data_IF_874031383772
#
_entry.id   IF_874031383772
#
_cell.length_a   1.000
_cell.length_b   1.000
_cell.length_c   1.000
_cell.angle_alpha   90.00
_cell.angle_beta   90.00
_cell.angle_gamma   90.00
#
_symmetry.space_group_name_H-M   'P 1'
#
loop_
_entity.id
_entity.type
_entity.pdbx_description
1 polymer ?
#
# COMPACT_ATOMS: atom_id res chain seq x y z
N UNK A 1 22.33 -12.59 -2.95
CA UNK A 1 21.32 -12.28 -2.97
C UNK A 1 20.19 -13.42 -3.81
N UNK A 2 19.03 -13.37 -3.40
CA UNK A 2 17.99 -14.47 -4.06
C UNK A 2 16.90 -13.74 -4.84
N UNK A 3 16.64 -14.31 -5.79
CA UNK A 3 15.63 -13.64 -6.62
C UNK A 3 14.95 -14.82 -6.96
N UNK A 4 13.22 -14.37 -7.02
CA UNK A 4 12.13 -15.67 -7.36
C UNK A 4 12.12 -15.62 -9.06
N UNK A 5 12.08 -16.78 -9.31
CA UNK A 5 12.08 -17.09 -10.62
C UNK A 5 10.64 -17.42 -11.69
N UNK A 6 10.59 -17.85 -12.46
CA UNK A 6 9.32 -18.55 -12.92
C UNK A 6 8.48 -19.24 -12.69
N UNK A 7 9.42 -20.52 -11.80
CA UNK A 7 9.04 -21.55 -11.36
C UNK A 7 8.49 -21.19 -9.46
N UNK A 8 9.03 -20.33 -9.17
CA UNK A 8 8.44 -19.95 -7.87
C UNK A 8 7.45 -18.85 -7.92
N UNK A 9 7.32 -17.77 -8.54
CA UNK A 9 6.31 -16.74 -9.17
C UNK A 9 5.67 -16.80 -10.17
N UNK A 10 5.00 -18.10 -10.71
CA UNK A 10 4.73 -18.41 -11.48
C UNK A 10 3.60 -17.24 -12.43
N UNK A 11 2.79 -17.09 -11.57
CA UNK A 11 1.20 -16.12 -11.52
C UNK A 11 2.21 -14.51 -11.81
N UNK A 12 2.89 -14.31 -11.14
CA UNK A 12 3.70 -12.80 -11.41
C UNK A 12 3.70 -12.82 -12.89
N UNK A 13 5.22 -13.77 -13.28
CA UNK A 13 5.49 -13.84 -14.46
C UNK A 13 4.59 -14.20 -15.37
N UNK A 14 3.69 -14.87 -15.67
CA UNK A 14 2.56 -14.99 -16.49
C UNK A 14 1.77 -13.67 -17.15
N UNK A 15 1.55 -13.03 -15.84
CA UNK A 15 0.91 -11.77 -15.88
C UNK A 15 1.64 -10.45 -16.48
N UNK A 16 3.49 -10.57 -15.98
CA UNK A 16 4.11 -9.64 -16.69
C UNK A 16 4.09 -10.08 -18.03
N UNK A 17 4.09 -11.17 -18.72
CA UNK A 17 4.03 -11.51 -20.31
C UNK A 17 2.73 -10.93 -20.93
N UNK A 18 1.82 -11.11 -20.29
CA UNK A 18 0.69 -10.66 -20.65
C UNK A 18 -0.19 -9.34 -20.89
N UNK A 19 0.67 -8.80 -19.73
CA UNK A 19 0.47 -7.32 -19.44
C UNK A 19 1.35 -6.36 -19.50
N UNK A 20 1.97 -5.07 -18.33
CA UNK A 20 2.52 -4.20 -18.53
C UNK A 20 3.44 -4.44 -17.03
N UNK A 21 4.55 -4.00 -17.28
CA UNK A 21 5.35 -4.08 -16.50
C UNK A 21 6.45 -2.81 -16.02
N UNK A 22 6.92 -1.96 -15.01
CA UNK A 22 7.69 -0.86 -14.96
C UNK A 22 8.53 -1.98 -14.40
N UNK A 23 10.17 -1.22 -14.82
CA UNK A 23 11.48 -2.16 -14.63
C UNK A 23 12.44 -0.99 -13.79
N UNK A 24 11.52 0.22 -13.56
CA UNK A 24 12.41 1.31 -12.71
C UNK A 24 11.28 2.10 -11.64
N UNK A 25 10.91 1.35 -11.19
CA UNK A 25 9.94 1.51 -10.08
C UNK A 25 10.57 1.74 -8.60
N UNK A 26 10.65 2.66 -7.98
CA UNK A 26 11.50 2.49 -6.64
C UNK A 26 10.27 2.91 -5.19
N UNK A 27 11.21 2.66 -4.03
CA UNK A 27 10.51 2.95 -3.00
C UNK A 27 10.48 4.31 -3.23
N UNK A 28 9.37 5.51 -2.62
CA UNK A 28 9.52 6.61 -2.62
C UNK A 28 10.81 6.98 -1.34
N UNK A 29 10.79 6.73 -0.90
CA UNK A 29 11.69 6.44 0.71
C UNK A 29 12.43 6.01 1.16
N UNK A 30 13.26 6.00 1.76
CA UNK A 30 13.86 4.13 2.53
C UNK A 30 12.67 4.40 3.92
N UNK A 31 12.43 3.21 3.99
CA UNK A 31 12.03 2.92 5.32
C UNK A 31 10.73 1.55 4.53
N UNK A 32 10.37 1.20 6.10
CA UNK A 32 9.61 0.00 6.09
C UNK A 32 8.00 0.33 5.69
N UNK A 33 7.11 -0.98 6.02
CA UNK A 33 5.72 -0.42 5.47
C UNK A 33 4.89 0.71 5.26
N UNK A 34 5.44 1.28 6.56
CA UNK A 34 4.14 2.61 6.92
C UNK A 34 4.81 3.49 5.63
N UNK A 35 6.10 4.41 5.59
CA UNK A 35 6.70 5.34 5.15
C UNK A 35 6.08 4.60 3.59
N UNK A 36 6.47 3.24 3.14
CA UNK A 36 5.81 2.84 1.82
C UNK A 36 4.41 3.13 1.33
N UNK A 37 3.37 2.64 2.62
CA UNK A 37 1.53 2.99 2.18
C UNK A 37 1.29 4.56 2.49
N UNK A 38 1.89 5.03 2.90
CA UNK A 38 1.97 6.69 3.60
C UNK A 38 1.98 7.45 1.97
N UNK A 39 3.38 6.78 1.09
CA UNK A 39 3.50 7.31 -0.34
C UNK A 39 2.37 6.87 -1.70
N UNK A 40 1.81 5.89 -0.99
CA UNK A 40 0.77 5.20 -2.07
C UNK A 40 -0.43 6.32 -2.38
N UNK A 41 -0.48 6.78 -0.80
CA UNK A 41 -1.98 7.51 -1.18
C UNK A 41 -1.68 9.14 -0.50
N UNK A 42 -0.73 9.50 -0.44
CA UNK A 42 -0.49 11.28 -0.11
C UNK A 42 0.97 11.38 -0.22
N UNK A 43 1.93 10.75 -0.42
CA UNK A 43 3.41 10.84 -1.29
C UNK A 43 3.92 12.00 -0.07
N UNK A 44 3.18 11.09 1.05
CA UNK A 44 3.59 12.01 2.32
C UNK A 44 4.39 11.41 3.79
N UNK A 45 5.43 11.16 4.47
CA UNK A 45 5.68 11.21 5.66
C UNK A 45 5.84 11.98 6.29
N UNK A 46 5.65 13.17 6.43
CA UNK A 46 6.05 14.68 7.07
C UNK A 46 4.99 14.86 8.03
N UNK A 47 4.43 15.79 8.28
CA UNK A 47 3.33 16.65 9.20
C UNK A 47 2.54 15.76 10.25
N UNK A 48 3.60 14.55 10.86
CA UNK A 48 3.36 13.50 12.08
C UNK A 48 3.44 14.45 13.44
N UNK A 49 2.59 14.01 13.87
CA UNK A 49 2.49 14.05 15.91
C UNK A 49 2.55 12.71 16.52
N UNK A 50 3.40 12.88 17.17
CA UNK A 50 3.24 11.62 17.92
C UNK A 50 2.79 11.92 19.04
N UNK A 51 1.86 10.56 19.67
CA UNK A 51 1.45 9.75 20.86
C UNK A 51 1.89 9.19 21.93
N UNK A 52 1.84 9.72 22.96
CA UNK A 52 1.86 8.18 24.18
C UNK A 52 1.00 9.22 25.55
N UNK A 53 0.50 7.63 25.56
CA UNK A 53 -0.18 8.07 26.46
C UNK A 53 -1.53 9.11 26.55
N UNK A 54 -2.06 9.67 25.27
CA UNK A 54 -3.24 10.34 24.34
C UNK A 54 -2.17 11.97 24.79
N UNK A 55 -1.13 11.84 24.99
CA UNK A 55 -0.22 13.07 25.11
C UNK A 55 0.50 13.43 24.02
N UNK A 56 0.88 14.53 23.04
CA UNK A 56 2.05 14.43 22.39
C UNK A 56 3.48 14.46 22.70
N UNK A 57 3.89 13.67 21.44
CA UNK A 57 5.56 13.79 22.04
C UNK A 57 6.30 15.19 21.00
N UNK A 58 7.09 15.38 21.92
CA UNK A 58 7.78 16.89 21.46
C UNK A 58 9.51 16.82 21.30
N UNK A 59 9.76 15.62 21.60
CA UNK A 59 11.19 14.74 21.20
C UNK A 59 11.22 13.72 19.94
N UNK A 60 12.13 13.61 19.39
CA UNK A 60 12.54 12.68 18.38
C UNK A 60 12.75 10.97 19.04
N UNK A 61 12.26 10.48 18.42
CA UNK A 61 12.04 9.00 18.95
C UNK A 61 12.91 8.66 17.67
N UNK A 62 13.78 8.22 18.63
CA UNK A 62 15.35 6.73 17.63
C UNK A 62 14.46 6.24 16.50
N UNK A 63 15.15 5.81 15.39
CA UNK A 63 14.89 5.03 14.07
C UNK A 63 13.20 4.99 13.91
N UNK A 64 12.34 5.68 14.47
CA UNK A 64 10.75 5.86 14.40
C UNK A 64 9.86 6.90 14.06
N UNK A 65 10.10 7.86 14.91
CA UNK A 65 9.59 9.42 14.60
C UNK A 65 10.71 10.48 14.56
N UNK A 66 11.40 11.29 13.77
CA UNK A 66 11.74 12.48 13.73
C UNK A 66 10.93 13.81 14.12
N UNK A 67 11.25 14.30 14.79
CA UNK A 67 10.59 15.86 15.16
C UNK A 67 11.98 16.61 14.76
N UNK A 68 11.86 17.82 13.38
CA UNK A 68 12.19 19.04 13.51
C UNK A 68 12.52 19.73 15.15
N UNK A 69 13.63 19.87 15.03
CA UNK A 69 13.75 20.81 16.44
C UNK A 69 13.02 22.52 15.72
N UNK A 70 13.55 22.68 14.98
CA UNK A 70 13.22 24.34 14.36
C UNK A 70 11.83 24.51 14.04
N UNK A 71 11.31 23.47 13.69
CA UNK A 71 9.70 23.65 12.98
C UNK A 71 8.86 23.01 14.40
N UNK A 72 9.47 21.61 14.74
CA UNK A 72 8.14 20.84 15.91
C UNK A 72 7.82 20.02 14.31
N UNK A 73 7.52 19.88 13.50
CA UNK A 73 7.36 18.74 12.19
C UNK A 73 7.63 17.85 12.39
N UNK A 74 6.96 16.31 12.87
CA UNK A 74 7.47 14.89 12.60
C UNK A 74 7.30 14.06 11.07
N UNK A 75 8.48 13.40 11.20
CA UNK A 75 8.59 12.78 9.80
C UNK A 75 8.62 11.30 10.39
N UNK A 76 7.57 10.20 9.70
CA UNK A 76 7.85 8.88 10.29
C UNK A 76 8.75 8.31 9.49
N UNK A 77 9.47 7.53 10.43
CA UNK A 77 10.81 6.79 8.86
C UNK A 77 10.92 5.33 9.66
N UNK A 78 9.70 4.94 10.19
CA UNK A 78 9.66 3.22 10.68
C UNK A 78 7.90 3.11 11.15
N UNK A 79 7.77 1.38 10.98
CA UNK A 79 6.19 1.48 11.64
C UNK A 79 5.55 1.70 12.91
N UNK A 80 5.18 2.65 12.80
CA UNK A 80 4.02 3.03 14.57
C UNK A 80 3.04 3.24 14.06
N UNK A 81 1.98 2.67 14.97
CA UNK A 81 0.86 2.80 14.62
C UNK A 81 -0.27 3.85 14.53
N UNK A 82 -1.24 4.04 14.30
CA UNK A 82 -2.16 5.16 13.76
C UNK A 82 -2.62 5.10 14.99
N UNK A 83 -2.67 6.60 15.67
CA UNK A 83 -3.55 7.07 16.84
C UNK A 83 -4.65 6.97 16.49
N UNK A 84 -5.27 6.43 17.79
CA UNK A 84 -6.60 6.55 17.85
C UNK A 84 -7.78 4.94 17.18
N UNK A 85 -6.95 4.03 17.23
CA UNK A 85 -6.94 2.85 16.12
C UNK A 85 -7.36 2.01 17.36
N UNK A 86 -8.86 1.19 17.59
CA UNK A 86 -8.62 0.45 18.71
C UNK A 86 -7.70 -0.84 18.95
N UNK A 87 -7.45 -1.48 17.66
CA UNK A 87 -6.95 -2.34 16.92
C UNK A 87 -5.61 -2.24 17.09
N UNK A 88 -4.91 -1.02 17.09
CA UNK A 88 -3.47 -0.62 16.85
C UNK A 88 -3.08 -0.52 18.15
N UNK A 89 -1.98 -1.17 18.54
CA UNK A 89 -1.36 -1.68 19.24
C UNK A 89 0.27 -1.87 19.20
N UNK A 90 1.65 -1.27 18.98
CA UNK A 90 2.42 -1.64 18.69
C UNK A 90 3.13 -2.67 18.39
N UNK A 91 1.81 -4.02 17.90
CA UNK A 91 2.20 -5.40 17.81
C UNK A 91 3.20 -6.02 16.51
N UNK A 92 4.13 -5.21 15.46
CA UNK A 92 4.41 -5.69 14.86
C UNK A 92 5.52 -4.15 14.50
N UNK A 93 6.48 -3.34 14.75
CA UNK A 93 7.06 -2.80 14.20
C UNK A 93 8.48 -3.22 14.93
N UNK A 94 9.41 -3.29 13.71
CA UNK A 94 10.85 -2.95 13.99
C UNK A 94 11.63 -2.54 15.16
N UNK A 95 10.37 -1.40 16.05
CA UNK A 95 11.10 -0.75 17.02
C UNK A 95 9.99 -0.65 17.81
N UNK A 96 9.77 -1.59 18.55
CA UNK A 96 8.63 -1.50 19.57
C UNK A 96 8.70 0.08 20.40
N UNK A 97 7.53 0.83 20.13
CA UNK A 97 7.55 1.91 21.27
C UNK A 97 6.31 1.90 21.33
N UNK A 98 5.89 2.85 22.27
CA UNK A 98 4.25 2.94 23.32
C UNK A 98 3.55 4.32 22.06
N UNK A 99 4.31 4.73 21.36
CA UNK A 99 4.04 5.80 20.39
C UNK A 99 3.34 5.42 19.60
N UNK A 100 2.28 6.13 19.07
CA UNK A 100 1.38 6.22 18.52
C UNK A 100 1.36 7.74 17.33
N UNK A 101 0.78 7.54 16.19
CA UNK A 101 1.16 8.99 15.28
C UNK A 101 -0.29 9.08 14.47
N UNK A 102 -0.20 10.74 14.40
CA UNK A 102 -1.39 11.06 13.39
C UNK A 102 -1.06 11.98 12.30
N UNK A 103 -1.11 11.84 11.08
CA UNK A 103 -0.77 12.81 10.40
C UNK A 103 -1.38 13.96 10.07
N UNK A 104 -0.86 15.40 9.62
CA UNK A 104 -1.83 16.48 9.34
C UNK A 104 -2.06 16.25 8.06
N UNK A 105 -2.66 17.55 7.24
CA UNK A 105 -2.76 17.92 5.51
C UNK A 105 -4.07 16.61 4.87
N UNK A 106 -4.02 16.46 3.96
CA UNK A 106 -4.68 15.67 3.50
C UNK A 106 -4.34 14.35 2.49
N UNK A 107 -4.97 13.29 2.14
CA UNK A 107 -4.56 12.20 0.99
C UNK A 107 -5.43 12.37 0.19
N UNK A 108 -5.39 11.28 -0.80
CA UNK A 108 -6.06 11.12 -1.87
C UNK A 108 -7.57 11.16 -1.59
N UNK A 109 -8.16 10.18 -0.38
CA UNK A 109 -9.41 9.94 -0.06
C UNK A 109 -10.14 11.45 -0.12
N UNK A 110 -9.72 12.72 0.64
CA UNK A 110 -10.35 14.18 0.59
C UNK A 110 -10.31 14.51 -0.44
N UNK A 111 -9.75 14.16 -1.32
CA UNK A 111 -9.39 14.65 -2.84
C UNK A 111 -10.74 14.17 -3.82
N UNK A 112 -10.47 12.39 -3.50
CA UNK A 112 -12.12 11.82 -3.87
C UNK A 112 -13.40 12.37 -3.65
N UNK A 113 -13.04 12.55 -2.15
CA UNK A 113 -14.39 12.75 -1.61
C UNK A 113 -15.13 14.27 -1.99
N UNK A 114 -14.42 15.52 -1.88
CA UNK A 114 -14.21 16.61 -2.56
C UNK A 114 -14.82 16.69 -4.06
N UNK A 115 -14.67 15.50 -4.98
CA UNK A 115 -15.39 15.08 -6.44
C UNK A 115 -16.64 14.20 -6.27
N UNK A 116 -16.81 13.74 -4.82
CA UNK A 116 -17.97 12.50 -4.75
C UNK A 116 -17.69 11.17 -5.75
N UNK A 117 -15.89 11.21 -5.82
CA UNK A 117 -15.88 9.87 -6.80
C UNK A 117 -15.66 8.68 -5.57
N UNK A 118 -16.20 7.47 -5.51
CA UNK A 118 -16.50 6.63 -4.87
C UNK A 118 -14.83 5.64 -4.41
N UNK A 119 -14.40 5.28 -3.25
CA UNK A 119 -12.88 4.80 -3.06
C UNK A 119 -13.05 3.86 -1.41
N UNK A 120 -12.43 3.51 -1.56
CA UNK A 120 -12.08 2.37 -0.53
C UNK A 120 -10.81 1.50 -0.43
N UNK A 121 -10.36 1.59 1.37
CA UNK A 121 -9.48 0.60 1.66
C UNK A 121 -10.02 -0.67 2.24
N UNK A 122 -9.35 -1.60 1.77
CA UNK A 122 -9.91 -3.44 1.70
C UNK A 122 -8.67 -3.55 2.37
N UNK A 123 -8.66 -4.09 3.89
CA UNK A 123 -7.83 -4.45 4.63
C UNK A 123 -8.06 -5.71 5.35
N UNK A 124 -7.30 -7.31 4.90
CA UNK A 124 -8.13 -8.46 5.24
C UNK A 124 -8.02 -7.67 7.25
N UNK A 125 -8.50 -8.73 8.12
CA UNK A 125 -9.19 -8.77 9.40
C UNK A 125 -9.14 -7.44 9.87
N UNK A 126 -9.63 -6.64 8.99
CA UNK A 126 -9.95 -4.79 9.68
C UNK A 126 -11.11 -5.62 9.99
N UNK A 127 -12.36 -6.16 9.83
CA UNK A 127 -13.57 -6.43 10.64
C UNK A 127 -13.11 -7.04 12.43
N UNK A 128 -13.75 -6.33 13.11
CA UNK A 128 -12.93 -7.05 14.51
C UNK A 128 -13.81 -7.93 15.05
N UNK A 129 -13.18 -9.23 15.84
CA UNK A 129 -13.64 -10.47 16.33
C UNK A 129 -14.51 -10.04 17.45
N UNK A 130 -14.19 -8.93 18.05
CA UNK A 130 -15.21 -8.16 18.96
C UNK A 130 -15.45 -6.86 18.52
N UNK A 131 -16.92 -6.63 18.36
CA UNK A 131 -16.77 -5.52 17.83
C UNK A 131 -17.01 -3.77 18.90
N UNK A 132 -16.80 -2.86 19.00
CA UNK A 132 -16.97 -1.73 19.78
C UNK A 132 -18.28 -1.80 19.99
N UNK A 133 -18.41 -0.84 21.38
CA UNK A 133 -19.74 -0.47 21.97
C UNK A 133 -19.52 1.01 22.23
N UNK A 134 -20.97 1.28 22.12
CA UNK A 134 -20.92 2.52 22.86
C UNK A 134 -22.31 2.73 23.93
N UNK A 135 -22.04 3.90 25.02
CA UNK A 135 -22.90 4.39 25.37
C UNK A 135 -24.11 5.06 25.06
N UNK A 136 -25.21 5.12 25.69
CA UNK A 136 -26.51 5.74 24.86
C UNK A 136 -26.24 7.53 24.58
N UNK A 137 -25.41 8.27 25.60
CA UNK A 137 -24.64 9.48 24.93
C UNK A 137 -24.11 9.26 23.53
N UNK A 138 -23.38 8.57 23.62
CA UNK A 138 -22.56 7.90 22.04
C UNK A 138 -21.25 7.84 22.13
N UNK A 139 -20.87 7.40 23.33
CA UNK A 139 -18.99 7.72 24.10
C UNK A 139 -18.87 6.30 23.42
N UNK A 140 -17.74 6.03 23.34
CA UNK A 140 -17.05 4.69 23.51
C UNK A 140 -16.99 3.95 25.23
N UNK A 141 -18.08 2.91 24.68
CA UNK A 141 -17.94 2.11 25.98
C UNK A 141 -16.94 0.87 26.26
N UNK A 142 -16.70 -0.08 25.07
CA UNK A 142 -15.58 -0.66 24.82
C UNK A 142 -15.15 -0.53 23.61
N UNK A 143 -13.92 -0.92 23.34
CA UNK A 143 -12.84 -0.74 21.86
C UNK A 143 -13.17 -1.52 21.29
N UNK A 144 -13.00 -1.57 19.47
CA UNK A 144 -12.89 -3.04 19.19
C UNK A 144 -11.79 -3.72 19.65
N UNK A 145 -11.51 -4.92 18.81
CA UNK A 145 -10.70 -5.95 19.03
C UNK A 145 -10.39 -6.90 17.70
N UNK A 146 -9.42 -6.82 17.26
CA UNK A 146 -9.62 -7.37 15.81
C UNK A 146 -8.18 -8.52 16.31
N UNK A 147 -8.73 -9.52 16.66
CA UNK A 147 -8.39 -10.76 17.03
C UNK A 147 -7.94 -11.94 16.07
N UNK A 148 -8.60 -12.03 15.11
CA UNK A 148 -8.77 -12.79 13.70
C UNK A 148 -7.32 -13.39 13.60
N UNK A 149 -6.97 -14.29 13.51
CA UNK A 149 -5.54 -15.10 13.03
C UNK A 149 -5.48 -15.98 12.29
N UNK A 150 -4.27 -16.55 11.55
CA UNK A 150 -4.25 -17.57 11.02
C UNK A 150 -2.73 -18.56 11.19
N UNK A 151 -3.05 -19.50 11.22
CA UNK A 151 -1.56 -19.98 11.08
C UNK A 151 -0.04 -19.76 9.84
N UNK A 152 0.71 -19.42 10.14
CA UNK A 152 1.57 -18.94 8.98
C UNK A 152 2.21 -20.41 8.71
N UNK A 153 2.47 -19.93 7.20
CA UNK A 153 2.63 -21.07 6.64
C UNK A 153 4.02 -21.99 6.99
N UNK A 154 4.21 -23.26 6.77
CA UNK A 154 5.30 -24.23 7.40
C UNK A 154 6.40 -23.23 6.73
N UNK A 155 7.46 -22.89 7.05
CA UNK A 155 8.96 -22.54 7.28
C UNK A 155 9.10 -21.21 7.55
N UNK A 156 8.16 -20.35 7.57
CA UNK A 156 8.22 -19.08 8.43
C UNK A 156 8.94 -19.26 9.66
N UNK A 157 10.28 -19.00 10.09
CA UNK A 157 11.30 -18.33 11.53
C UNK A 157 10.07 -18.49 12.23
N UNK A 158 10.44 -18.63 13.49
CA UNK A 158 9.62 -18.42 14.55
C UNK A 158 10.41 -16.44 15.38
N UNK A 159 9.81 -15.49 14.99
CA UNK A 159 10.45 -13.94 15.35
C UNK A 159 10.66 -14.24 16.64
N UNK A 160 10.14 -14.92 17.72
CA UNK A 160 10.05 -14.54 19.46
C UNK A 160 11.22 -15.32 19.68
N UNK A 161 11.81 -16.26 19.24
CA UNK A 161 13.34 -17.14 20.36
C UNK A 161 14.44 -16.78 19.68
N UNK A 162 14.42 -16.35 18.50
CA UNK A 162 15.85 -15.79 17.88
C UNK A 162 16.30 -16.80 17.28
N UNK A 163 15.77 -17.63 17.04
CA UNK A 163 16.69 -18.90 16.53
C UNK A 163 16.65 -19.35 14.99
N UNK A 164 17.15 -19.12 14.08
CA UNK A 164 16.66 -18.84 12.71
C UNK A 164 16.41 -20.32 11.97
N UNK A 165 16.70 -21.40 13.03
CA UNK A 165 16.89 -22.57 12.45
C UNK A 165 15.14 -23.27 13.14
N UNK A 166 14.55 -22.25 13.87
CA UNK A 166 13.09 -22.65 14.43
C UNK A 166 12.11 -22.18 13.48
N UNK A 167 11.41 -23.23 13.10
CA UNK A 167 10.57 -22.92 12.22
C UNK A 167 9.31 -23.26 12.75
N UNK A 168 8.45 -22.60 13.60
CA UNK A 168 7.20 -22.58 14.14
C UNK A 168 6.09 -22.62 13.06
N UNK A 169 5.77 -23.25 13.16
CA UNK A 169 4.81 -24.32 12.16
C UNK A 169 3.07 -23.63 13.11
N UNK A 170 3.56 -23.55 13.79
CA UNK A 170 1.83 -23.04 14.44
C UNK A 170 1.24 -22.06 15.44
N UNK A 171 2.32 -20.78 15.08
CA UNK A 171 1.95 -19.52 15.69
C UNK A 171 1.15 -18.83 15.11
N UNK A 172 0.26 -18.72 15.48
CA UNK A 172 -0.89 -17.68 15.11
C UNK A 172 -0.51 -16.52 14.54
N UNK A 173 -0.57 -15.69 13.52
CA UNK A 173 -0.26 -14.13 13.26
C UNK A 173 -1.45 -13.78 13.15
N UNK A 174 -1.39 -12.52 13.65
CA UNK A 174 -2.83 -11.83 13.48
C UNK A 174 -3.14 -10.87 11.93
N UNK A 175 -4.42 -11.36 11.58
CA UNK A 175 -3.96 -11.00 10.39
C UNK A 175 -4.05 -9.51 9.99
N UNK A 176 -4.83 -9.01 11.35
CA UNK A 176 -4.90 -7.10 10.87
C UNK A 176 -3.19 -6.39 10.76
N UNK A 177 -2.53 -5.45 10.70
CA UNK A 177 -1.58 -4.84 10.83
C UNK A 177 -2.27 -3.55 11.07
N UNK A 178 -1.92 -3.04 11.95
CA UNK A 178 -2.70 -1.36 11.89
C UNK A 178 -1.96 -0.43 11.23
N UNK A 179 -0.15 -0.67 11.42
CA UNK A 179 0.23 0.05 10.22
C UNK A 179 0.64 0.44 9.16
N UNK A 180 -0.64 -1.05 8.68
CA UNK A 180 -0.28 -1.05 7.03
C UNK A 180 -1.38 -0.29 6.71
N UNK A 181 -2.54 0.11 7.69
CA UNK A 181 -3.85 0.97 6.79
C UNK A 181 -3.31 2.41 6.97
N UNK A 182 -2.87 3.22 5.22
CA UNK A 182 -2.84 4.57 5.83
C UNK A 182 -3.31 5.57 5.88
N UNK A 183 -5.06 5.25 6.24
CA UNK A 183 -5.78 6.56 5.84
C UNK A 183 -6.52 6.53 7.41
N UNK A 184 -6.00 5.33 8.22
CA UNK A 184 -6.08 5.53 9.68
C UNK A 184 -5.18 6.50 10.31
N UNK A 185 -4.06 7.04 9.56
CA UNK A 185 -3.00 7.98 9.96
C UNK A 185 -4.05 9.30 9.85
N UNK A 186 -5.25 9.72 9.28
CA UNK A 186 -5.88 11.09 9.23
C UNK A 186 -7.14 10.74 9.66
N UNK A 187 -7.09 12.18 10.36
CA UNK A 187 -8.50 12.60 11.21
C UNK A 187 -9.69 12.53 10.46
N UNK A 188 -9.48 12.90 9.08
CA UNK A 188 -10.73 12.95 7.42
C UNK A 188 -10.86 10.85 7.27
N UNK A 189 -10.28 10.76 7.62
CA UNK A 189 -10.51 9.21 6.44
C UNK A 189 -10.56 7.85 7.79
N UNK A 190 -10.06 8.64 9.06
CA UNK A 190 -10.07 7.15 10.31
C UNK A 190 -10.73 6.52 10.36
N UNK A 191 -11.24 5.13 10.49
CA UNK A 191 -12.73 4.38 11.08
C UNK A 191 -11.96 4.14 12.40
N UNK A 192 -12.21 4.66 13.32
CA UNK A 192 -11.10 4.24 14.56
C UNK A 192 -11.51 3.23 15.62
N UNK A 193 -13.38 3.16 15.35
CA UNK A 193 -13.81 1.50 15.87
C UNK A 193 -14.12 0.31 15.37
N UNK A 194 -13.66 0.24 13.82
CA UNK A 194 -13.19 -0.06 12.79
C UNK A 194 -14.93 -0.88 12.56
N UNK A 195 -15.71 0.05 12.27
CA UNK A 195 -17.57 -0.28 12.13
C UNK A 195 -17.42 -0.52 10.60
N UNK A 196 -18.08 -1.44 10.54
CA UNK A 196 -18.43 -1.85 9.59
C UNK A 196 -19.64 -0.77 8.51
N UNK A 197 -19.58 -1.26 6.61
CA UNK A 197 -20.53 -0.50 6.37
C UNK A 197 -22.05 -0.10 6.70
N UNK A 198 -22.88 0.49 6.90
CA UNK A 198 -24.14 0.39 6.91
C UNK A 198 -25.06 -0.40 6.14
N UNK A 199 -24.60 -0.56 4.84
CA UNK A 199 -25.06 -1.42 3.74
C UNK A 199 -23.51 -1.93 2.68
N UNK A 200 -23.75 -3.32 2.07
CA UNK A 200 -23.12 -3.08 0.84
C UNK A 200 -23.11 -1.49 -0.46
N UNK A 201 -24.43 -1.57 -0.52
CA UNK A 201 -24.57 -0.07 -1.59
C UNK A 201 -23.69 1.58 -0.27
N UNK A 202 -23.45 0.92 0.49
CA UNK A 202 -22.65 2.04 0.87
C UNK A 202 -21.23 2.47 1.42
N UNK A 203 -20.78 0.90 0.44
CA UNK A 203 -19.06 0.92 0.29
C UNK A 203 -18.63 1.33 -0.79
N UNK A 204 -17.61 2.43 -0.65
CA UNK A 204 -17.53 3.62 -0.90
C UNK A 204 -17.96 4.74 -1.23
N UNK A 205 -18.52 4.83 -0.37
CA UNK A 205 -19.36 6.22 0.42
C UNK A 205 -19.46 6.73 1.69
N UNK A 206 -19.01 7.74 1.69
CA UNK A 206 -18.91 8.62 3.38
C UNK A 206 -20.35 8.14 3.95
N UNK A 207 -19.82 7.19 5.10
CA UNK A 207 -20.42 6.74 6.18
C UNK A 207 -20.03 5.93 7.79
N UNK A 208 -20.21 5.80 8.35
CA UNK A 208 -19.62 5.54 9.51
C UNK A 208 -18.40 4.52 9.45
N UNK A 209 -18.40 3.50 8.26
CA UNK A 209 -17.11 2.75 8.04
C UNK A 209 -15.93 3.94 7.33
N UNK A 210 -16.06 5.08 6.57
CA UNK A 210 -15.26 6.24 6.49
C UNK A 210 -14.67 5.84 5.61
N UNK A 211 -15.11 4.82 4.59
CA UNK A 211 -14.15 4.46 3.63
C UNK A 211 -13.03 3.50 4.28
N UNK A 212 -13.14 2.84 5.24
CA UNK A 212 -12.24 1.52 5.40
C UNK A 212 -13.08 0.32 5.90
N UNK A 213 -12.37 -0.66 5.07
CA UNK A 213 -13.13 -1.98 4.88
C UNK A 213 -12.50 -2.88 5.14
N UNK A 214 -12.82 -4.26 5.74
CA UNK A 214 -12.76 -5.68 5.80
C UNK A 214 -12.35 -6.15 4.03
N UNK A 215 -11.42 -7.10 3.83
CA UNK A 215 -11.17 -7.51 2.60
C UNK A 215 -12.58 -8.36 1.79
N UNK A 216 -13.39 -9.09 2.72
CA UNK A 216 -14.49 -9.02 2.48
C UNK A 216 -15.85 -8.39 2.05
N UNK A 217 -15.61 -6.85 2.75
CA UNK A 217 -16.66 -5.90 1.80
C UNK A 217 -16.24 -5.79 0.58
N UNK A 218 -15.18 -5.76 0.03
CA UNK A 218 -14.24 -5.64 -0.95
C UNK A 218 -15.55 -6.72 -2.29
N UNK A 219 -15.17 -8.25 -2.20
CA UNK A 219 -15.66 -9.07 -2.64
C UNK A 219 -17.66 -8.60 -2.64
N UNK A 220 -17.93 -8.19 -1.48
CA UNK A 220 -19.44 -8.24 -1.28
C UNK A 220 -19.91 -6.92 -2.52
N UNK A 221 -19.18 -5.75 -2.17
CA UNK A 221 -19.32 -4.81 -3.12
C UNK A 221 -19.04 -5.44 -4.98
N UNK A 222 -17.89 -6.20 -4.92
CA UNK A 222 -17.69 -6.58 -6.21
C UNK A 222 -18.84 -7.55 -6.89
N UNK A 223 -19.58 -8.45 -6.13
CA UNK A 223 -20.57 -9.35 -6.21
C UNK A 223 -21.90 -8.79 -6.47
N UNK A 224 -21.84 -7.22 -5.83
CA UNK A 224 -23.52 -6.65 -5.59
C UNK A 224 -23.34 -6.24 -6.70
N UNK A 225 -21.92 -5.99 -7.62
CA UNK A 225 -22.04 -4.33 -8.91
C UNK A 225 -21.75 -3.44 -8.24
N UNK A 226 -21.15 -3.08 -7.23
CA UNK A 226 -20.87 -1.65 -6.18
C UNK A 226 -19.52 -1.71 -5.81
N UNK A 227 -18.57 -2.17 -6.94
CA UNK A 227 -17.53 -2.11 -6.72
C UNK A 227 -17.28 -0.40 -6.23
N UNK A 228 -15.81 0.35 -6.07
CA UNK A 228 -15.97 1.96 -5.42
C UNK A 228 -14.74 2.18 -6.44
N UNK A 229 -15.02 3.00 -7.26
CA UNK A 229 -14.18 3.35 -8.50
C UNK A 229 -12.63 4.07 -8.37
N UNK A 230 -12.22 3.99 -6.70
CA UNK A 230 -10.75 3.69 -6.44
C UNK A 230 -11.02 2.47 -4.80
N UNK A 231 -10.29 1.48 -5.16
CA UNK A 231 -10.41 0.51 -4.54
C UNK A 231 -8.71 0.13 -3.56
N UNK A 232 -8.27 0.50 -2.88
CA UNK A 232 -6.70 -0.16 -2.32
C UNK A 232 -7.04 -1.64 -1.62
N UNK A 233 -6.41 -2.48 -1.50
CA UNK A 233 -6.44 -4.12 -0.62
C UNK A 233 -5.34 -4.15 -0.70
N UNK A 234 -5.13 -4.69 0.39
CA UNK A 234 -3.86 -4.79 1.41
C UNK A 234 -4.18 -6.28 2.07
N UNK A 235 -3.80 -7.45 1.66
CA UNK A 235 -3.55 -8.94 2.25
C UNK A 235 -3.83 -9.10 3.49
N UNK A 236 -4.41 -10.01 4.28
CA UNK A 236 -4.16 -10.80 5.52
C UNK A 236 -2.37 -11.05 5.85
N UNK A 237 -1.82 -10.31 6.85
CA UNK A 237 -0.54 -10.65 7.24
C UNK A 237 -0.08 -12.26 7.07
N UNK A 238 -0.96 -13.00 6.70
CA UNK A 238 -0.55 -14.37 6.89
C UNK A 238 -0.17 -14.56 4.94
N UNK A 239 -0.95 -13.64 4.40
CA UNK A 239 -0.58 -13.89 2.91
C UNK A 239 -0.81 -12.56 2.23
N UNK A 240 0.52 -11.51 2.99
CA UNK A 240 0.91 -10.66 2.46
C UNK A 240 2.10 -10.60 1.91
N UNK A 241 2.84 -11.37 1.69
CA UNK A 241 4.14 -11.64 1.15
C UNK A 241 5.26 -11.86 2.14
N UNK A 242 4.99 -10.76 2.86
CA UNK A 242 5.90 -10.46 4.24
C UNK A 242 6.67 -11.67 4.75
N UNK A 243 8.30 -11.74 4.56
CA UNK A 243 8.82 -13.07 5.13
C UNK A 243 8.82 -13.43 6.32
N UNK A 244 8.15 -12.81 7.44
CA UNK A 244 7.97 -13.21 9.01
C UNK A 244 6.42 -13.62 8.86
N UNK A 245 5.71 -13.62 8.05
CA UNK A 245 4.45 -13.92 7.86
C UNK A 245 3.86 -14.94 7.09
N UNK A 246 4.31 -14.57 5.87
CA UNK A 246 3.99 -15.59 4.57
C UNK A 246 4.90 -15.73 3.69
N UNK A 247 4.48 -16.51 2.74
CA UNK A 247 5.51 -17.01 1.65
C UNK A 247 5.05 -16.48 0.24
N UNK A 248 5.67 -16.39 -0.88
CA UNK A 248 5.40 -15.90 -2.34
C UNK A 248 4.29 -16.96 -2.73
N UNK A 249 4.12 -17.77 -2.41
CA UNK A 249 3.08 -19.04 -2.85
C UNK A 249 2.01 -18.64 -2.12
N UNK A 250 1.84 -18.30 -1.03
CA UNK A 250 0.38 -17.90 -0.38
C UNK A 250 -0.01 -16.58 -0.63
N UNK A 251 1.17 -15.52 -0.88
CA UNK A 251 0.27 -14.06 -1.35
C UNK A 251 0.03 -14.24 -3.42
N UNK A 252 0.62 -15.06 -3.82
CA UNK A 252 0.24 -15.56 -5.18
C UNK A 252 -1.16 -16.37 -5.46
N UNK A 253 -1.69 -16.59 -3.75
CA UNK A 253 -3.00 -17.42 -3.82
C UNK A 253 -3.83 -16.32 -3.83
N UNK A 254 -3.44 -15.56 -3.08
CA UNK A 254 -4.47 -14.18 -2.74
C UNK A 254 -4.74 -13.54 -3.69
N UNK A 255 -3.43 -13.01 -4.24
CA UNK A 255 -3.43 -12.04 -5.61
C UNK A 255 -4.27 -12.34 -7.13
N UNK A 256 -4.15 -14.40 -7.57
CA UNK A 256 -4.52 -14.99 -8.19
C UNK A 256 -6.39 -14.88 -8.13
N UNK A 257 -6.68 -15.24 -6.70
CA UNK A 257 -8.10 -15.34 -6.65
C UNK A 257 -8.45 -13.81 -6.42
N UNK A 258 -8.43 -12.86 -6.16
CA UNK A 258 -8.62 -11.43 -6.21
C UNK A 258 -9.13 -10.83 -7.65
N UNK A 259 -7.96 -11.42 -8.96
CA UNK A 259 -7.49 -11.37 -10.47
C UNK A 259 -8.68 -11.84 -10.84
N UNK A 260 -8.85 -13.26 -10.50
CA UNK A 260 -9.56 -14.48 -11.39
C UNK A 260 -10.84 -13.55 -11.05
N UNK A 261 -11.61 -13.13 -9.69
CA UNK A 261 -12.24 -12.80 -9.42
C UNK A 261 -13.57 -11.51 -10.15
N UNK A 262 -12.22 -10.53 -10.23
CA UNK A 262 -12.46 -9.24 -10.86
C UNK A 262 -12.32 -9.61 -12.36
N UNK A 263 -11.86 -10.18 -12.69
CA UNK A 263 -11.95 -10.02 -14.52
C UNK A 263 -12.69 -10.88 -15.11
N UNK A 264 -13.53 -12.05 -14.11
CA UNK A 264 -14.90 -12.25 -14.28
C UNK A 264 -16.10 -11.62 -14.03
N UNK A 265 -15.95 -10.52 -13.17
CA UNK A 265 -17.21 -9.69 -13.28
C UNK A 265 -17.40 -8.20 -14.43
N UNK A 266 -18.47 -8.11 -14.52
CA UNK A 266 -18.73 -6.99 -15.62
C UNK A 266 -17.22 -5.91 -15.61
N UNK A 267 -17.30 -5.62 -14.24
CA UNK A 267 -16.04 -4.84 -13.34
C UNK A 267 -14.70 -4.56 -13.97
N UNK A 268 -14.68 -5.94 -14.18
CA UNK A 268 -13.27 -6.22 -14.75
C UNK A 268 -13.28 -5.82 -16.33
N UNK A 269 -13.95 -5.76 -16.95
CA UNK A 269 -13.42 -4.87 -18.34
C UNK A 269 -13.03 -2.95 -18.42
N UNK A 270 -13.46 -2.74 -17.31
CA UNK A 270 -13.20 -1.25 -17.25
C UNK A 270 -11.92 -0.90 -15.89
N UNK A 271 -11.42 -1.55 -15.31
CA UNK A 271 -10.69 -1.83 -13.99
C UNK A 271 -9.04 -1.77 -14.50
N UNK A 272 -8.77 -1.08 -14.21
CA UNK A 272 -6.77 -1.46 -14.26
C UNK A 272 -6.71 -1.60 -12.69
N UNK A 273 -5.63 -3.08 -12.62
CA UNK A 273 -5.34 -3.39 -11.63
C UNK A 273 -3.70 -2.92 -11.14
N UNK A 274 -3.15 -2.32 -10.15
CA UNK A 274 -2.11 -1.84 -10.13
C UNK A 274 -1.42 -2.83 -8.82
N UNK A 275 -0.44 -3.99 -9.35
CA UNK A 275 0.19 -4.84 -8.00
C UNK A 275 1.76 -4.15 -7.65
N UNK A 276 1.71 -3.79 -6.41
CA UNK A 276 3.12 -3.10 -5.77
C UNK A 276 3.20 -3.24 -4.64
N UNK A 277 4.25 -3.15 -4.18
CA UNK A 277 4.58 -3.24 -2.74
C UNK A 277 4.88 -2.40 -1.96
N UNK A 278 4.80 -1.90 -0.54
CA UNK A 278 4.58 -0.93 0.47
C UNK A 278 6.48 -0.97 0.89
N UNK A 279 7.31 -1.77 0.89
CA UNK A 279 8.60 -1.91 0.93
C UNK A 279 9.37 -3.26 0.52
N UNK A 280 10.28 -3.45 0.15
CA UNK A 280 11.18 -4.16 0.17
C UNK A 280 10.95 -5.53 1.05
N UNK A 281 11.23 -5.63 2.70
CA UNK A 281 10.97 -6.21 3.32
C UNK A 281 12.56 -6.86 3.10
N UNK A 282 13.54 -6.33 2.95
CA UNK A 282 14.61 -7.06 3.14
C UNK A 282 15.04 -8.03 1.75
N UNK A 283 14.28 -8.00 1.07
CA UNK A 283 14.47 -8.61 -0.71
C UNK A 283 14.82 -7.23 -1.37
N UNK A 284 16.33 -7.28 -1.60
CA UNK A 284 16.97 -6.14 -2.10
C UNK A 284 17.49 -6.57 -3.83
N UNK A 285 16.77 -5.43 -5.00
CA UNK A 285 17.40 -5.31 -5.85
C UNK A 285 18.88 -4.83 -5.94
N UNK A 286 19.24 -5.16 -6.88
CA UNK A 286 21.16 -4.52 -7.48
C UNK A 286 20.77 -3.47 -7.53
N UNK A 287 19.80 -2.98 -8.37
CA UNK A 287 19.72 -1.28 -8.72
C UNK A 287 19.09 -0.33 -7.41
N UNK A 288 20.12 0.86 -7.88
CA UNK A 288 20.28 1.76 -6.67
C UNK A 288 18.90 2.50 -7.23
N UNK A 289 18.44 3.77 -6.79
CA UNK A 289 17.52 4.65 -7.23
C UNK A 289 18.31 5.80 -6.82
N UNK A 290 18.31 7.00 -8.05
CA UNK A 290 18.24 8.04 -7.58
C UNK A 290 17.97 8.91 -6.10
N UNK A 291 18.96 9.65 -5.94
CA UNK A 291 18.54 10.64 -4.82
C UNK A 291 17.72 11.93 -5.21
N UNK A 292 17.21 11.49 -4.77
CA UNK A 292 15.17 12.64 -5.60
C UNK A 292 15.67 13.49 -4.21
N UNK A 293 15.34 12.84 -2.94
CA UNK A 293 15.41 13.59 -1.96
C UNK A 293 16.26 13.37 -0.89
N UNK A 294 17.19 14.22 -1.00
CA UNK A 294 18.09 14.38 -0.24
C UNK A 294 17.53 14.63 1.36
N UNK A 295 18.29 14.13 2.36
CA UNK A 295 18.37 14.38 3.77
C UNK A 295 19.86 14.66 4.93
N UNK A 296 19.88 14.70 5.84
CA UNK A 296 20.88 15.12 6.71
C UNK A 296 20.59 14.95 8.36
N UNK A 297 20.46 13.36 8.53
CA UNK A 297 19.60 13.57 9.98
C UNK A 297 20.63 12.24 10.65
N UNK A 298 20.30 12.75 11.77
CA UNK A 298 21.37 11.04 12.67
C UNK A 298 20.94 9.55 11.92
N UNK A 299 19.63 9.45 11.26
CA UNK A 299 19.08 8.26 10.72
C UNK A 299 19.14 8.37 8.97
N UNK A 300 20.23 9.13 8.47
CA UNK A 300 20.99 9.30 7.05
C UNK A 300 22.11 8.27 6.89
N UNK A 301 22.50 7.29 6.46
CA UNK A 301 23.56 6.91 6.06
C UNK A 301 24.44 6.08 4.59
N UNK A 302 22.95 6.83 3.75
CA UNK A 302 23.12 6.42 2.40
C UNK A 302 24.40 7.00 1.79
N UNK A 303 24.69 8.06 1.92
CA UNK A 303 26.09 8.59 1.20
C UNK A 303 27.41 8.67 2.55
N UNK A 304 26.99 8.86 3.22
CA UNK A 304 28.20 8.63 4.87
C UNK A 304 27.28 9.14 5.97
N UNK A 305 27.58 8.28 6.72
CA UNK A 305 26.88 9.01 8.36
C UNK A 305 26.53 10.51 8.69
N UNK A 306 25.22 10.48 8.80
CA UNK A 306 24.29 11.58 8.55
C UNK A 306 23.80 12.45 7.46
N UNK A 307 23.77 11.51 6.69
CA UNK A 307 23.59 12.09 5.14
C UNK A 307 23.39 11.03 3.73
N UNK A 308 22.27 11.07 3.38
CA UNK A 308 21.52 10.88 2.47
C UNK A 308 21.87 11.92 0.61
N UNK A 309 22.51 11.55 -0.17
CA UNK A 309 22.28 12.54 -1.20
C UNK A 309 23.51 13.88 -0.88
N UNK A 310 23.16 14.61 -1.04
CA UNK A 310 23.85 16.25 -0.91
C UNK A 310 22.92 16.80 -0.19
N UNK A 311 23.79 17.68 0.55
CA UNK A 311 22.99 18.87 1.50
C UNK A 311 21.93 19.48 1.21
N UNK A 312 20.25 18.96 2.07
CA UNK A 312 18.94 19.13 0.99
C UNK A 312 18.73 20.63 1.63
N UNK A 313 17.94 21.06 0.28
CA UNK A 313 17.69 22.26 0.60
C UNK A 313 16.71 22.86 1.47
N UNK A 314 17.01 24.37 1.85
CA UNK A 314 16.74 24.95 3.28
C UNK A 314 15.08 25.11 3.30
N UNK A 315 14.81 24.53 4.01
CA UNK A 315 12.88 24.33 4.65
C UNK A 315 12.65 22.75 4.23
N UNK A 316 13.45 21.82 3.90
CA UNK A 316 13.05 20.42 3.45
C UNK A 316 12.59 19.67 4.47
N UNK A 317 11.59 19.10 4.00
CA UNK A 317 11.83 18.03 5.18
C UNK A 317 12.55 17.12 5.40
N UNK A 318 13.02 16.65 6.72
CA UNK A 318 14.38 15.87 6.76
C UNK A 318 13.79 14.08 7.18
N UNK A 319 14.91 13.34 6.80
CA UNK A 319 14.34 11.96 7.09
C UNK A 319 13.01 11.50 5.96
N UNK A 320 13.40 11.83 4.85
CA UNK A 320 12.95 11.56 3.55
C UNK A 320 13.65 11.32 2.39
N UNK A 321 14.63 10.50 2.77
CA UNK A 321 15.72 9.53 2.04
C UNK A 321 15.03 9.21 1.38
N UNK A 322 15.68 9.08 -0.39
CA UNK A 322 14.95 8.16 -1.31
C UNK A 322 15.53 8.97 -2.42
N UNK A 323 15.56 8.16 -3.90
CA UNK A 323 14.34 6.78 -3.93
C UNK A 323 14.84 6.00 -3.27
N UNK A 324 14.35 4.87 -2.65
CA UNK A 324 14.49 3.90 -1.89
C UNK A 324 15.03 2.32 -2.70
N UNK A 325 14.51 1.42 -2.29
CA UNK A 325 14.91 0.39 -3.04
C UNK A 325 14.02 0.07 -4.29
N UNK A 326 14.20 -0.67 -5.29
CA UNK A 326 13.36 -1.09 -6.70
C UNK A 326 12.55 -1.85 -6.28
N UNK A 327 11.40 -1.86 -6.66
CA UNK A 327 10.30 -2.74 -6.70
C UNK A 327 9.41 -3.27 -7.77
N UNK A 328 8.72 -4.48 -7.31
CA UNK A 328 7.98 -5.12 -8.40
C UNK A 328 6.58 -4.03 -8.46
N UNK A 329 6.41 -4.03 -10.17
CA UNK A 329 5.44 -2.84 -10.20
C UNK A 329 4.85 -3.74 -11.87
N UNK A 330 3.30 -3.81 -11.39
CA UNK A 330 2.29 -4.45 -12.43
C UNK A 330 1.51 -3.94 -12.76
N UNK A 331 0.67 -3.82 -14.16
CA UNK A 331 -0.55 -3.12 -14.08
C UNK A 331 -0.84 -3.71 -15.15
N UNK A 332 -2.40 -4.58 -14.85
CA UNK A 332 -2.84 -5.88 -15.10
C UNK A 332 -4.45 -5.41 -15.43
N UNK A 333 -4.80 -4.87 -17.17
CA UNK A 333 -6.33 -4.37 -17.28
C UNK A 333 -6.71 -4.94 -18.92
N UNK A 334 -7.55 -4.56 -19.34
CA UNK A 334 -7.85 -4.93 -20.50
C UNK A 334 -7.45 -3.80 -21.81
N UNK A 335 -6.53 -2.50 -20.63
CA UNK A 335 -6.40 -1.07 -21.39
C UNK A 335 -4.52 -1.11 -21.50
N UNK A 336 -3.67 -2.17 -20.69
CA UNK A 336 -2.43 -2.18 -20.43
C UNK A 336 -2.05 -2.82 -21.99
N UNK A 337 -0.47 -2.05 -21.99
CA UNK A 337 -0.23 -2.76 -23.20
C UNK A 337 0.48 -4.20 -23.20
N UNK A 338 0.16 -5.44 -24.25
CA UNK A 338 0.39 -6.30 -24.03
C UNK A 338 2.24 -6.76 -23.78
N UNK A 339 2.87 -7.38 -23.07
CA UNK A 339 4.00 -7.82 -23.21
C UNK A 339 4.94 -6.62 -23.09
N UNK A 340 4.44 -5.59 -22.65
CA UNK A 340 5.19 -4.43 -22.20
C UNK A 340 6.14 -4.42 -21.11
N UNK A 341 7.08 -3.22 -21.32
CA UNK A 341 7.96 -3.15 -20.39
C UNK A 341 8.19 -1.11 -20.16
N UNK A 342 7.67 -1.04 -19.44
CA UNK A 342 7.96 0.59 -18.88
C UNK A 342 9.42 0.81 -18.53
N UNK A 343 9.72 1.95 -18.91
CA UNK A 343 11.17 2.19 -18.49
C UNK A 343 11.16 3.46 -17.82
N UNK A 344 9.64 4.40 -17.67
CA UNK A 344 9.87 5.42 -17.10
C UNK A 344 10.06 5.32 -15.25
N UNK A 345 11.23 6.15 -15.29
CA UNK A 345 10.92 6.39 -13.85
C UNK A 345 10.33 6.71 -13.04
N UNK A 346 9.31 5.72 -12.12
CA UNK A 346 8.05 5.83 -10.98
C UNK A 346 8.81 5.40 -9.68
N UNK A 347 7.47 5.77 -8.89
CA UNK A 347 7.40 5.36 -7.26
C UNK A 347 6.26 5.16 -6.96
N UNK A 348 6.22 4.67 -5.47
CA UNK A 348 4.48 5.00 -5.04
C UNK A 348 3.76 5.63 -5.25
N UNK A 349 4.31 7.09 -5.15
CA UNK A 349 3.56 8.50 -5.39
C UNK A 349 2.76 8.60 -6.88
N UNK A 350 4.06 7.66 -7.74
CA UNK A 350 2.93 7.48 -9.27
C UNK A 350 1.77 6.61 -9.04
N UNK A 351 1.61 6.18 -8.50
CA UNK A 351 0.03 5.34 -8.02
C UNK A 351 -1.02 6.53 -7.74
N UNK A 352 -0.89 7.64 -6.81
CA UNK A 352 -1.30 8.44 -6.30
C UNK A 352 -1.79 9.54 -7.57
N UNK A 353 -0.77 9.98 -8.30
CA UNK A 353 -0.78 10.80 -9.22
C UNK A 353 -1.22 10.44 -10.52
N UNK A 354 -1.45 8.75 -10.68
CA UNK A 354 -2.52 8.42 -11.68
C UNK A 354 -3.84 8.79 -11.34
N UNK A 355 -4.07 8.27 -10.05
CA UNK A 355 -5.34 8.91 -9.75
C UNK A 355 -6.20 9.98 -9.35
N UNK A 356 -5.09 11.12 -8.98
CA UNK A 356 -4.88 12.59 -9.48
C UNK A 356 -5.34 12.52 -10.90
N UNK A 357 -4.58 12.12 -12.08
CA UNK A 357 -4.56 12.34 -13.63
C UNK A 357 -6.27 12.18 -14.12
N UNK A 358 -6.44 10.83 -13.51
CA UNK A 358 -7.49 10.08 -13.87
C UNK A 358 -8.74 11.13 -13.63
N UNK A 359 -8.68 11.42 -12.27
CA UNK A 359 -10.07 11.94 -12.03
C UNK A 359 -10.68 12.86 -12.25
N UNK A 360 -9.12 13.91 -12.77
CA UNK A 360 -8.85 15.18 -12.48
C UNK A 360 -9.09 16.02 -11.00
N UNK A 361 -8.61 14.99 -9.82
CA UNK A 361 -8.49 16.22 -8.46
C UNK A 361 -7.76 17.25 -8.17
N UNK A 362 -6.34 17.20 -9.55
CA UNK A 362 -5.34 18.15 -8.73
C UNK A 362 -4.44 17.54 -7.54
N UNK A 363 -3.22 18.15 -7.13
CA UNK A 363 -2.39 17.17 -6.18
C UNK A 363 -2.72 18.00 -4.77
N UNK A 364 -2.25 16.89 -3.89
CA UNK A 364 -2.18 16.42 -2.43
C UNK A 364 -2.06 17.92 -1.67
N UNK A 365 -0.81 18.54 -2.36
CA UNK A 365 -0.74 20.04 -1.23
C UNK A 365 -1.18 21.28 -2.40
N UNK A 366 -2.03 20.99 -3.19
CA UNK A 366 -2.75 22.07 -4.24
C UNK A 366 -1.71 22.87 -4.85
N UNK A 367 -2.07 23.46 -6.52
CA UNK A 367 -1.05 24.26 -6.71
C UNK A 367 -0.06 25.47 -6.01
N UNK A 368 0.18 25.44 -5.10
CA UNK A 368 0.96 26.22 -4.52
C UNK A 368 2.10 25.37 -3.70
N UNK A 369 2.31 23.79 -3.87
CA UNK A 369 3.03 23.37 -2.71
C UNK A 369 4.76 23.54 -3.78
N UNK A 370 5.25 23.31 -2.62
CA UNK A 370 6.91 23.49 -3.17
C UNK A 370 7.29 22.39 -4.92
N UNK A 371 7.61 22.84 -5.61
CA UNK A 371 8.11 21.78 -7.04
C UNK A 371 9.24 20.65 -6.49
N UNK A 372 9.56 20.38 -5.46
CA UNK A 372 10.74 19.67 -4.86
C UNK A 372 10.96 18.72 -4.33
N UNK A 373 9.28 18.31 -4.29
CA UNK A 373 9.29 17.16 -3.55
C UNK A 373 9.03 16.95 -2.04
N UNK A 374 9.45 17.99 -1.35
CA UNK A 374 9.32 18.76 -0.10
C UNK A 374 7.92 18.51 0.58
N UNK A 375 7.17 18.29 0.13
CA UNK A 375 5.60 18.14 0.95
C UNK A 375 4.92 16.80 -0.02
N UNK A 376 4.29 16.42 -0.63
CA UNK A 376 4.13 15.24 -1.67
C UNK A 376 4.89 14.93 -2.71
N UNK A 377 5.27 13.79 -2.93
CA UNK A 377 6.08 12.97 -4.12
C UNK A 377 5.32 13.28 -5.33
N UNK A 378 3.54 13.43 -5.24
CA UNK A 378 2.57 13.22 -6.34
C UNK A 378 3.19 14.49 -7.47
N UNK A 379 4.19 15.34 -7.18
CA UNK A 379 4.21 16.57 -8.37
C UNK A 379 5.77 15.78 -9.07
N UNK A 380 6.45 15.20 -8.34
CA UNK A 380 7.75 14.97 -9.13
C UNK A 380 7.59 13.23 -9.69
N UNK A 381 6.79 12.70 -9.02
CA UNK A 381 6.14 11.30 -9.60
C UNK A 381 6.47 10.85 -10.94
N UNK A 382 7.12 9.86 -11.27
CA UNK A 382 6.31 9.62 -12.79
C UNK A 382 5.43 9.36 -13.20
N UNK A 383 4.94 9.33 -15.03
CA UNK A 383 3.49 9.15 -15.35
C UNK A 383 3.12 7.54 -15.53
N UNK A 384 2.33 6.73 -15.02
CA UNK A 384 2.03 5.64 -15.64
C UNK A 384 1.61 5.38 -16.92
N UNK A 385 0.47 6.68 -17.11
CA UNK A 385 0.19 6.10 -18.78
C UNK A 385 0.68 5.96 -19.84
N UNK A 386 2.02 5.63 -20.01
CA UNK A 386 3.04 5.09 -20.98
C UNK A 386 2.46 3.65 -20.79
N UNK A 387 1.89 3.18 -19.73
CA UNK A 387 1.56 1.61 -19.55
C UNK A 387 0.29 1.47 -20.08
N UNK A 388 -0.15 2.24 -20.17
CA UNK A 388 -1.85 2.01 -21.28
C UNK A 388 -1.45 2.37 -22.95
N UNK A 389 -2.56 1.68 -23.24
CA UNK A 389 -3.10 1.33 -24.76
C UNK A 389 -4.71 1.83 -24.65
N UNK A 390 -4.98 3.36 -25.21
CA UNK A 390 -7.06 3.78 -24.88
C UNK A 390 -7.28 4.32 -26.57
N UNK A 391 -6.21 3.90 -27.28
CA UNK A 391 -6.37 4.04 -28.89
C UNK A 391 -7.28 2.67 -29.65
N UNK A 392 -6.92 1.49 -29.23
CA UNK A 392 -8.14 0.50 -29.70
C UNK A 392 -8.84 -0.04 -28.68
N UNK A 393 -9.65 1.22 -29.20
CA UNK A 393 -10.69 1.12 -28.50
C UNK A 393 -12.23 0.11 -29.14
N UNK A 394 -11.75 -0.46 -30.22
CA UNK A 394 -12.94 -2.37 -31.17
C UNK A 394 -12.29 -3.65 -30.44
N UNK A 395 -13.02 -3.41 -28.97
CA UNK A 395 -12.07 -4.71 -28.32
C UNK A 395 -13.66 -5.13 -28.06
N UNK A 396 -14.25 -6.10 -28.98
CA UNK A 396 -15.45 -6.99 -28.91
C UNK A 396 -14.40 -8.08 -28.06
N UNK A 397 -13.13 -8.21 -27.99
CA UNK A 397 -12.46 -9.14 -27.13
C UNK A 397 -11.75 -8.64 -25.93
N UNK A 398 -12.36 -8.68 -24.60
CA UNK A 398 -11.96 -7.98 -23.48
C UNK A 398 -10.44 -8.88 -23.00
N UNK A 399 -9.43 -8.39 -22.84
CA UNK A 399 -8.21 -9.30 -22.42
C UNK A 399 -8.09 -9.47 -21.37
N UNK A 400 -8.35 -11.07 -20.70
CA UNK A 400 -8.21 -11.40 -19.93
C UNK A 400 -6.90 -12.47 -19.24
N UNK A 401 -6.79 -12.87 -18.26
CA UNK A 401 -5.81 -13.72 -18.18
C UNK A 401 -6.30 -14.68 -16.69
N UNK A 402 -6.75 -15.86 -17.29
CA UNK A 402 -7.35 -16.36 -15.38
C UNK A 402 -6.22 -17.58 -15.36
N UNK A 403 -5.72 -17.75 -13.80
CA UNK A 403 -4.54 -18.26 -13.63
C UNK A 403 -5.42 -19.23 -12.47
N UNK A 404 -4.50 -20.03 -12.60
CA UNK A 404 -4.94 -21.74 -11.18
C UNK A 404 -4.04 -20.67 -9.76
N UNK A 405 -5.09 -20.99 -8.80
CA UNK A 405 -4.72 -20.12 -7.90
C UNK A 405 -3.15 -20.84 -6.76
N UNK A 406 -3.58 -22.54 -6.88
CA UNK A 406 -2.48 -23.01 -6.32
C UNK A 406 -1.13 -22.84 -6.93
N UNK A 407 -0.80 -22.81 -8.12
CA UNK A 407 0.86 -23.08 -8.67
C UNK A 407 0.88 -21.80 -9.70
N UNK A 408 -0.26 -20.62 -9.84
CA UNK A 408 0.21 -19.80 -11.39
C UNK A 408 -0.10 -20.41 -12.61
N UNK A 409 -0.57 -21.42 -12.72
CA UNK A 409 -0.38 -21.64 -14.43
C UNK A 409 -1.76 -21.11 -14.89
N UNK A 410 -1.39 -20.88 -15.97
CA UNK A 410 -2.96 -20.55 -17.08
C UNK A 410 -3.75 -21.68 -17.60
N UNK A 411 -5.02 -21.16 -16.55
CA UNK A 411 -6.47 -22.23 -16.96
C UNK A 411 -6.91 -21.70 -18.44
N UNK A 412 -6.84 -20.24 -18.52
CA UNK A 412 -7.70 -19.61 -19.66
C UNK A 412 -6.58 -18.40 -20.17
N UNK A 413 -7.08 -17.66 -21.27
CA UNK A 413 -6.70 -16.28 -21.74
C UNK A 413 -7.83 -16.06 -22.67
N UNK A 414 -7.92 -14.89 -23.03
CA UNK A 414 -8.79 -14.08 -24.15
C UNK A 414 -7.91 -12.89 -24.73
N UNK A 415 -8.68 -12.05 -25.90
CA UNK A 415 -7.99 -11.00 -26.22
C UNK A 415 -6.43 -11.08 -26.57
N UNK A 416 -5.66 -12.28 -26.96
CA UNK A 416 -4.11 -12.20 -27.19
C UNK A 416 -3.91 -12.25 -28.68
N UNK A 417 -4.76 -11.95 -29.58
CA UNK A 417 -4.79 -11.93 -31.19
C UNK A 417 -3.85 -11.21 -31.66
N UNK A 418 -2.60 -11.12 -31.08
CA UNK A 418 -1.82 -10.35 -32.38
C UNK A 418 -1.24 -11.76 -32.91
N UNK A 419 -1.94 -11.44 -34.38
CA UNK A 419 -1.58 -12.90 -35.12
C UNK A 419 0.26 -12.82 -35.92
N UNK A 420 0.84 -13.35 -35.07
CA UNK A 420 1.80 -13.72 -35.48
C UNK A 420 2.06 -15.32 -35.16
N UNK A 421 1.52 -15.44 -36.91
CA UNK A 421 1.62 -16.82 -37.59
C UNK A 421 3.10 -16.63 -38.51
N UNK A 422 3.76 -16.68 -37.93
CA UNK A 422 5.49 -16.87 -38.79
C UNK A 422 5.62 -18.24 -38.52
N UNK A 423 4.97 -18.88 -40.23
CA UNK A 423 5.41 -20.03 -40.92
C UNK A 423 7.60 -19.91 -40.82
#
# INVERSE_FOLDING_TARGET
MGYYDGNTVTAFWNYAQHFAINDNFFNTVYGPSTPGALNLMSGQTAHATGFTGGLPVIVSIPQALLIDPNTGVGTITNDLDPFGDDCGRDKGGTVKTSVTVRLSGKNVGDLLNAKNVTWGWFQGGFAPTVPATFNQDGSLATPAVCASTHTGHPGVPNPTDGNPNHVDVHTPITDYSAHHEPFMYYASTINPHHLPPTSVQMIGHSDQANHQYDISDFFAALNAGNLPAVSYLKARAFEDGHPGNSDPLTEQTFLVNVLNTLQKSPEGKETAVIITYDDSDGWYDHQFGDVVSPSATSFDFLTVQGLCGTTPPSGAFQARCGYGPRLPFLVISPFAKSNFVDHTRTDQSSTLRFIEENWHLGFIDGPKAPPDGQASFDRIAGSLMGMFDFDHQDRDDVRTLILDPTNGTVVSSSGDDDGDNHN
#
